data_IF_593343014783
#
_entry.id   IF_593343014783
#
_cell.length_a   1.000
_cell.length_b   1.000
_cell.length_c   1.000
_cell.angle_alpha   90.00
_cell.angle_beta   90.00
_cell.angle_gamma   90.00
#
_symmetry.space_group_name_H-M   'P 1'
#
loop_
_entity.id
_entity.type
_entity.pdbx_description
1 polymer ?
#
# COMPACT_ATOMS: atom_id res chain seq x y z
N UNK A 1 -11.88 -12.95 25.95
CA UNK A 1 -11.68 -13.49 25.27
C UNK A 1 -12.24 -13.26 23.69
N UNK A 2 -13.49 -13.72 23.96
CA UNK A 2 -14.27 -13.17 22.71
C UNK A 2 -14.62 -12.36 21.93
N UNK A 3 -14.13 -10.96 23.12
CA UNK A 3 -14.97 -10.14 22.69
C UNK A 3 -13.66 -9.46 21.79
N UNK A 4 -12.14 -9.49 22.66
CA UNK A 4 -11.47 -9.07 21.59
C UNK A 4 -11.34 -9.34 20.55
N UNK A 5 -11.35 -11.10 20.09
CA UNK A 5 -11.44 -10.99 18.87
C UNK A 5 -12.58 -10.32 17.75
N UNK A 6 -14.05 -10.56 18.31
CA UNK A 6 -15.05 -9.65 17.70
C UNK A 6 -14.37 -8.11 17.20
N UNK A 7 -13.34 -7.34 18.62
CA UNK A 7 -13.20 -6.36 18.07
C UNK A 7 -11.44 -5.94 17.31
N UNK A 8 -11.00 -6.96 16.85
CA UNK A 8 -9.33 -6.93 16.89
C UNK A 8 -8.96 -6.32 15.48
N UNK A 9 -9.71 -6.61 14.47
CA UNK A 9 -9.97 -6.02 13.13
C UNK A 9 -9.98 -4.33 13.40
N UNK A 10 -11.08 -3.92 14.38
CA UNK A 10 -11.52 -2.63 14.64
C UNK A 10 -10.34 -1.67 15.26
N UNK A 11 -9.15 -2.39 15.91
CA UNK A 11 -7.99 -1.99 16.73
C UNK A 11 -6.75 -2.03 15.36
N UNK A 12 -6.80 -3.15 14.72
CA UNK A 12 -5.57 -3.34 13.67
C UNK A 12 -5.97 -2.06 12.40
N UNK A 13 -7.14 -2.15 11.95
CA UNK A 13 -7.49 -1.00 10.79
C UNK A 13 -8.19 0.16 11.41
N UNK A 14 -7.26 0.89 11.10
CA UNK A 14 -7.44 2.72 11.52
C UNK A 14 -8.62 3.28 10.69
N UNK A 15 -9.06 2.36 10.12
CA UNK A 15 -10.21 3.00 9.07
C UNK A 15 -10.67 4.58 9.39
N UNK A 16 -10.92 5.63 8.81
CA UNK A 16 -11.56 6.97 8.68
C UNK A 16 -12.64 6.85 7.82
N UNK A 17 -14.13 6.37 7.77
CA UNK A 17 -15.33 5.62 6.87
C UNK A 17 -15.50 7.84 6.93
N UNK A 18 -15.89 8.01 5.81
CA UNK A 18 -16.60 9.47 5.14
C UNK A 18 -17.56 9.27 4.68
N UNK A 19 -18.64 10.80 4.58
CA UNK A 19 -19.95 10.40 3.74
C UNK A 19 -19.67 9.97 2.13
N UNK A 20 -20.40 9.14 1.80
CA UNK A 20 -20.51 9.16 0.48
C UNK A 20 -20.42 10.48 -0.41
N UNK A 21 -21.29 11.48 0.54
CA UNK A 21 -21.36 12.50 -0.64
C UNK A 21 -20.04 13.49 0.00
N UNK A 22 -19.13 13.04 0.24
CA UNK A 22 -18.02 13.55 0.74
C UNK A 22 -17.06 14.30 -0.56
N UNK A 23 -16.66 15.74 -0.79
CA UNK A 23 -15.70 16.26 -1.55
C UNK A 23 -14.57 16.25 -1.27
N UNK A 24 -13.69 15.07 -2.13
CA UNK A 24 -12.16 15.26 -2.26
C UNK A 24 -12.15 16.74 -3.00
N UNK A 25 -10.71 16.81 -1.77
CA UNK A 25 -10.03 18.43 -2.61
C UNK A 25 -8.46 17.97 -2.33
N UNK A 26 -8.16 18.01 -3.74
CA UNK A 26 -6.98 18.31 -4.64
C UNK A 26 -6.25 19.91 -5.44
N UNK A 27 -5.13 19.44 -5.01
CA UNK A 27 -4.42 20.90 -6.17
C UNK A 27 -4.38 20.40 -7.55
N UNK A 28 -4.49 18.96 -7.80
CA UNK A 28 -4.44 18.14 -9.16
C UNK A 28 -5.16 17.68 -9.38
N UNK A 29 -5.85 17.64 -11.00
CA UNK A 29 -7.28 16.86 -11.22
C UNK A 29 -7.05 15.66 -10.47
N UNK A 30 -8.27 14.59 -10.54
CA UNK A 30 -8.47 13.84 -10.67
C UNK A 30 -9.81 13.22 -11.09
N UNK A 31 -9.97 11.72 -10.99
CA UNK A 31 -11.39 11.16 -11.82
C UNK A 31 -11.94 10.09 -10.41
N UNK A 32 -13.03 10.18 -9.89
CA UNK A 32 -13.05 9.40 -8.56
C UNK A 32 -13.78 7.94 -9.81
N UNK A 33 -14.10 6.78 -9.09
CA UNK A 33 -14.75 5.68 -9.33
C UNK A 33 -15.27 4.91 -7.75
N UNK A 34 -16.30 4.44 -8.34
CA UNK A 34 -17.09 3.40 -7.45
C UNK A 34 -16.96 1.94 -7.85
N UNK A 35 -15.84 1.38 -7.86
CA UNK A 35 -15.68 -0.31 -8.10
C UNK A 35 -16.46 -1.48 -7.11
N UNK A 36 -17.66 -2.07 -7.97
CA UNK A 36 -18.58 -2.99 -7.09
C UNK A 36 -17.58 -4.45 -7.66
N UNK A 37 -17.36 -4.45 -6.23
CA UNK A 37 -16.66 -6.14 -5.91
C UNK A 37 -17.85 -7.25 -6.11
N UNK A 38 -16.90 -8.49 -6.75
CA UNK A 38 -17.17 -9.56 -7.12
C UNK A 38 -18.39 -9.86 -6.04
N UNK A 39 -18.75 -9.82 -4.62
CA UNK A 39 -19.27 -9.84 -3.61
C UNK A 39 -20.36 -9.22 -2.99
N UNK A 40 -20.60 -7.48 -4.70
CA UNK A 40 -21.37 -6.59 -4.38
C UNK A 40 -21.02 -5.49 -3.19
N UNK A 41 -19.53 -5.47 -2.90
CA UNK A 41 -19.23 -4.64 -2.10
C UNK A 41 -18.64 -3.29 -2.82
N UNK A 42 -18.99 -1.94 -2.48
CA UNK A 42 -18.59 -0.83 -3.47
C UNK A 42 -16.99 0.01 -2.79
N UNK A 43 -15.98 0.12 -3.54
CA UNK A 43 -14.78 0.42 -3.49
C UNK A 43 -14.97 2.07 -3.89
N UNK A 44 -13.91 2.64 -3.60
CA UNK A 44 -14.35 4.08 -3.85
C UNK A 44 -12.72 4.33 -3.69
N UNK A 45 -12.34 4.43 -5.78
CA UNK A 45 -11.00 4.50 -5.91
C UNK A 45 -10.49 5.93 -6.61
N UNK A 46 -9.30 6.56 -6.40
CA UNK A 46 -9.12 7.87 -7.29
C UNK A 46 -8.23 7.98 -8.39
N UNK A 47 -8.43 8.02 -9.48
CA UNK A 47 -7.44 8.05 -10.55
C UNK A 47 -7.17 9.68 -10.42
N UNK A 48 -5.21 9.97 -10.24
CA UNK A 48 -4.75 11.26 -10.73
C UNK A 48 -3.89 10.72 -12.29
N UNK A 49 -4.02 11.79 -13.05
CA UNK A 49 -3.73 11.98 -14.53
C UNK A 49 -2.13 12.47 -14.46
N UNK A 50 -1.36 12.11 -15.05
CA UNK A 50 0.25 12.80 -15.29
C UNK A 50 -0.05 13.96 -16.42
N UNK A 51 0.51 15.04 -16.42
CA UNK A 51 0.11 16.03 -17.27
C UNK A 51 0.55 16.00 -18.15
N UNK A 52 1.61 15.06 -18.50
CA UNK A 52 1.99 14.29 -19.97
C UNK A 52 1.79 13.34 -20.65
N UNK A 53 1.53 12.75 -21.80
CA UNK A 53 1.47 10.99 -22.35
C UNK A 53 1.41 10.10 -21.35
N UNK A 54 0.99 9.44 -20.70
CA UNK A 54 1.32 8.45 -19.23
C UNK A 54 2.73 7.45 -19.79
N UNK A 55 3.28 7.16 -19.24
CA UNK A 55 4.43 5.94 -18.87
C UNK A 55 3.39 5.10 -18.67
N UNK A 56 2.80 4.92 -17.81
CA UNK A 56 2.13 3.63 -17.17
C UNK A 56 1.77 4.00 -15.90
N UNK A 57 0.88 3.01 -14.86
CA UNK A 57 0.14 3.02 -14.06
C UNK A 57 1.23 2.49 -12.51
N UNK A 58 0.94 3.54 -12.07
CA UNK A 58 1.21 3.88 -10.04
C UNK A 58 0.09 2.87 -9.58
N UNK A 59 -0.40 1.52 -9.23
CA UNK A 59 -1.35 0.93 -8.44
C UNK A 59 -0.72 1.37 -7.10
N UNK A 60 -1.43 2.01 -6.31
CA UNK A 60 -1.20 2.46 -5.36
C UNK A 60 -1.60 2.16 -4.05
N UNK A 61 -1.38 1.27 -3.00
CA UNK A 61 -1.87 0.88 -1.61
C UNK A 61 -1.54 1.31 -0.51
N UNK A 62 -2.66 2.00 -0.02
CA UNK A 62 -2.27 3.22 0.88
C UNK A 62 -1.81 2.55 2.18
N UNK A 63 -1.43 3.10 3.37
CA UNK A 63 -1.18 2.52 4.56
C UNK A 63 -2.05 2.48 5.91
N UNK A 64 -2.23 2.21 6.80
CA UNK A 64 -2.86 1.99 8.11
C UNK A 64 -3.42 3.47 8.15
N UNK A 65 -4.95 3.59 8.83
CA UNK A 65 -5.58 4.93 8.76
C UNK A 65 -5.78 6.04 7.59
N UNK A 66 -6.78 6.64 7.62
CA UNK A 66 -7.31 7.90 7.07
C UNK A 66 -7.92 7.19 6.53
N UNK A 67 -8.02 7.98 4.81
CA UNK A 67 -8.67 7.71 3.69
C UNK A 67 -8.03 8.33 2.49
N UNK A 68 -8.80 7.85 1.46
CA UNK A 68 -7.80 8.88 0.12
C UNK A 68 -8.00 10.48 0.29
N UNK A 69 -8.80 11.14 1.13
CA UNK A 69 -8.14 12.44 1.25
C UNK A 69 -6.77 12.96 1.85
N UNK A 70 -6.61 11.84 2.28
CA UNK A 70 -5.05 12.20 3.00
C UNK A 70 -4.11 11.54 1.82
N UNK A 71 -4.19 10.42 1.41
CA UNK A 71 -3.83 9.53 0.51
C UNK A 71 -3.47 9.94 -0.76
N UNK A 72 -4.48 10.50 -1.55
CA UNK A 72 -4.33 11.42 -2.50
C UNK A 72 -3.14 12.52 -2.86
N UNK A 73 -2.81 12.57 -2.06
CA UNK A 73 -1.72 13.77 -1.74
C UNK A 73 -0.20 13.31 -2.37
N UNK A 74 -0.44 11.78 -2.02
CA UNK A 74 0.87 11.01 -2.65
C UNK A 74 1.19 11.48 -4.17
N UNK A 75 0.21 11.26 -4.77
CA UNK A 75 -0.21 11.14 -6.37
C UNK A 75 1.00 12.16 -7.09
N UNK A 76 0.82 13.32 -6.50
CA UNK A 76 2.33 13.95 -7.31
C UNK A 76 3.42 14.00 -7.35
N UNK A 77 3.90 12.88 -6.67
CA UNK A 77 4.85 12.46 -6.86
C UNK A 77 5.39 11.48 -7.75
N UNK A 78 4.34 10.60 -8.09
CA UNK A 78 4.55 9.84 -9.64
C UNK A 78 3.94 10.54 -10.47
N UNK A 79 2.60 11.62 -10.43
CA UNK A 79 2.55 12.19 -11.51
C UNK A 79 3.11 13.33 -12.14
N UNK A 80 4.54 13.72 -11.33
CA UNK A 80 5.36 14.51 -12.08
C UNK A 80 6.20 13.83 -12.88
N UNK A 81 6.44 12.45 -12.60
CA UNK A 81 7.64 11.52 -13.29
C UNK A 81 6.61 11.24 -14.70
N UNK A 82 5.47 11.57 -14.52
CA UNK A 82 4.87 11.07 -16.57
C UNK A 82 4.01 9.60 -16.09
N UNK A 83 3.53 9.32 -14.37
CA UNK A 83 3.18 8.48 -14.26
C UNK A 83 1.48 8.93 -13.98
N UNK A 84 0.58 8.26 -14.64
CA UNK A 84 -1.11 8.00 -13.75
C UNK A 84 -1.01 7.16 -12.23
N UNK A 85 -2.06 7.80 -11.54
CA UNK A 85 -1.83 6.71 -10.48
C UNK A 85 -2.93 6.73 -9.99
N UNK A 86 -3.57 5.41 -9.37
CA UNK A 86 -4.44 4.95 -9.06
C UNK A 86 -4.52 4.32 -7.81
N UNK A 87 -5.23 4.90 -6.91
CA UNK A 87 -5.42 4.68 -5.23
C UNK A 87 -7.00 4.16 -5.16
N UNK A 88 -6.91 3.34 -4.02
CA UNK A 88 -8.71 2.82 -3.81
C UNK A 88 -8.50 2.90 -2.02
N UNK A 89 -9.56 3.36 -1.49
CA UNK A 89 -9.95 2.99 -0.31
C UNK A 89 -10.38 1.82 0.18
N UNK A 90 -9.85 0.78 1.28
CA UNK A 90 -10.12 -0.39 1.48
C UNK A 90 -11.71 -0.79 2.20
N UNK A 91 -12.09 -1.96 2.12
CA UNK A 91 -13.27 -2.23 2.67
C UNK A 91 -13.30 -0.96 4.20
N UNK A 92 -14.80 -0.12 4.56
CA UNK A 92 -14.79 0.71 6.05
C UNK A 92 -13.78 2.10 6.02
N UNK A 93 -13.05 1.83 4.69
CA UNK A 93 -12.50 3.06 4.63
C UNK A 93 -12.79 4.15 3.93
N UNK A 94 -12.62 5.10 3.98
CA UNK A 94 -13.59 7.02 3.41
C UNK A 94 -14.71 6.18 2.72
N UNK A 95 -15.01 5.98 1.66
CA UNK A 95 -16.41 5.91 1.39
C UNK A 95 -16.68 4.69 0.91
N UNK A 96 -15.33 3.60 0.70
CA UNK A 96 -16.00 2.30 0.68
C UNK A 96 -16.54 1.79 1.79
N UNK A 97 -17.65 0.76 1.14
CA UNK A 97 -18.06 -0.32 1.78
C UNK A 97 -17.61 -0.98 2.20
N UNK A 98 -18.31 -2.07 3.64
CA UNK A 98 -18.00 -3.09 4.48
C UNK A 98 -17.22 -2.99 5.24
N UNK A 99 -16.36 -3.70 5.76
CA UNK A 99 -15.41 -4.21 6.76
C UNK A 99 -14.52 -4.59 6.22
N UNK A 100 -12.96 -4.07 6.90
CA UNK A 100 -11.55 -4.55 6.55
C UNK A 100 -11.41 -6.11 7.39
N UNK A 101 -10.86 -6.74 6.71
CA UNK A 101 -9.82 -7.81 7.26
C UNK A 101 -8.74 -8.08 5.91
N UNK A 102 -7.49 -9.39 6.59
CA UNK A 102 -6.90 -9.30 5.47
C UNK A 102 -7.45 -10.01 4.47
N UNK A 103 -7.90 -11.27 4.10
CA UNK A 103 -8.51 -11.75 3.48
C UNK A 103 -9.27 -10.75 2.05
N UNK A 104 -9.90 -9.41 2.71
CA UNK A 104 -10.57 -8.85 1.69
C UNK A 104 -9.80 -7.45 1.67
N UNK A 105 -8.38 -7.40 1.94
CA UNK A 105 -7.43 -6.59 1.54
C UNK A 105 -7.02 -7.04 0.57
N UNK A 106 -6.44 -8.37 0.31
CA UNK A 106 -6.14 -9.44 -0.51
C UNK A 106 -6.98 -9.56 -1.93
N UNK A 107 -7.91 -9.56 -1.44
CA UNK A 107 -9.05 -10.15 -2.98
C UNK A 107 -9.44 -8.39 -3.73
N UNK A 108 -9.40 -7.61 -2.58
CA UNK A 108 -10.21 -6.51 -3.35
C UNK A 108 -8.81 -5.85 -4.49
N UNK A 109 -7.68 -6.12 -3.70
CA UNK A 109 -6.39 -5.32 -4.54
C UNK A 109 -6.64 -5.96 -5.56
N UNK A 110 -6.61 -7.92 -5.65
CA UNK A 110 -6.74 -8.66 -7.20
C UNK A 110 -8.01 -8.04 -7.93
N UNK A 111 -9.38 -7.58 -7.55
CA UNK A 111 -10.41 -7.18 -8.53
C UNK A 111 -10.44 -5.66 -8.58
N UNK A 112 -9.43 -4.57 -7.90
CA UNK A 112 -9.14 -3.16 -8.94
C UNK A 112 -8.38 -3.45 -9.39
N UNK A 113 -7.65 -4.12 -9.22
CA UNK A 113 -6.21 -4.51 -10.31
C UNK A 113 -6.67 -4.82 -11.88
N UNK A 114 -7.91 -5.78 -11.88
CA UNK A 114 -8.12 -6.54 -13.10
C UNK A 114 -9.17 -5.48 -13.68
N UNK A 115 -10.09 -5.07 -12.73
CA UNK A 115 -10.81 -3.80 -13.52
C UNK A 115 -9.65 -2.18 -13.83
N UNK A 116 -9.06 -2.06 -13.47
CA UNK A 116 -8.16 -1.06 -13.70
C UNK A 116 -6.90 -1.42 -14.65
N UNK A 117 -6.70 -2.55 -15.41
CA UNK A 117 -5.81 -3.13 -16.50
C UNK A 117 -7.19 -3.03 -17.93
N UNK A 118 -8.24 -3.47 -17.49
CA UNK A 118 -9.82 -3.22 -18.31
C UNK A 118 -9.88 -2.42 -18.93
N UNK A 119 -10.24 -1.57 -17.77
CA UNK A 119 -10.75 0.23 -18.32
C UNK A 119 -9.25 1.18 -18.91
N UNK A 120 -7.86 0.77 -18.37
CA UNK A 120 -6.80 1.87 -18.79
C UNK A 120 -5.81 1.28 -19.96
N UNK A 121 -5.52 0.33 -19.88
CA UNK A 121 -5.01 -0.75 -20.55
C UNK A 121 -3.61 -0.03 -20.85
N UNK A 122 -2.78 0.02 -19.03
CA UNK A 122 -1.57 0.95 -18.80
C UNK A 122 -0.69 0.22 -19.91
N UNK A 123 0.71 1.10 -20.43
CA UNK A 123 1.57 0.04 -20.87
C UNK A 123 2.65 -0.65 -20.16
N UNK A 124 2.89 0.25 -18.46
CA UNK A 124 3.64 -0.42 -17.63
C UNK A 124 2.66 -0.38 -16.38
N UNK A 125 3.09 -0.95 -15.42
CA UNK A 125 1.91 -1.57 -13.76
C UNK A 125 3.06 -1.57 -13.13
N UNK A 126 3.58 -0.46 -12.52
CA UNK A 126 3.86 -0.26 -11.17
C UNK A 126 3.04 -1.03 -9.77
N UNK A 127 3.62 -1.69 -8.95
CA UNK A 127 2.80 -1.78 -7.53
C UNK A 127 3.86 -1.44 -6.87
N UNK A 128 2.65 -0.03 -6.22
CA UNK A 128 2.93 0.59 -4.85
C UNK A 128 2.55 0.52 -3.78
N UNK A 129 3.30 0.23 -2.27
CA UNK A 129 2.75 -0.71 -1.22
C UNK A 129 3.45 0.62 -0.12
N UNK A 130 2.34 1.14 0.38
CA UNK A 130 3.45 1.57 1.51
C UNK A 130 2.66 1.15 3.39
N UNK A 131 3.46 0.89 4.17
CA UNK A 131 3.32 0.18 5.50
C UNK A 131 2.32 -0.97 5.33
N UNK A 132 1.16 -0.92 5.83
CA UNK A 132 -0.15 -1.66 5.60
C UNK A 132 0.29 -2.40 4.29
N UNK A 133 0.27 -1.18 3.61
CA UNK A 133 -0.31 -1.24 1.75
C UNK A 133 0.85 -1.99 1.25
N UNK A 134 2.10 -2.32 1.93
CA UNK A 134 3.04 -2.89 1.60
C UNK A 134 2.86 -4.42 1.36
N UNK A 135 2.52 -4.40 2.48
CA UNK A 135 1.55 -6.84 2.26
C UNK A 135 0.45 -6.97 1.51
N UNK A 136 -0.23 -5.60 0.88
CA UNK A 136 -1.41 -5.59 -0.48
C UNK A 136 -0.75 -6.18 -1.55
N UNK A 137 0.61 -4.95 -1.72
CA UNK A 137 1.13 -4.81 -3.11
C UNK A 137 1.74 -5.65 -3.56
N UNK A 138 2.49 -6.82 -2.52
CA UNK A 138 3.70 -7.65 -2.53
C UNK A 138 3.01 -8.88 -2.31
N UNK A 139 1.52 -9.11 -2.04
CA UNK A 139 0.61 -10.17 -1.89
C UNK A 139 0.22 -10.44 -3.69
N UNK A 140 -0.47 -8.95 -4.05
CA UNK A 140 -0.88 -8.51 -5.22
C UNK A 140 -0.29 -8.98 -6.47
N UNK A 141 1.41 -8.61 -6.40
CA UNK A 141 2.77 -8.99 -6.76
C UNK A 141 2.75 -10.42 -7.29
N UNK A 142 1.98 -11.56 -6.11
CA UNK A 142 2.49 -12.78 -5.99
C UNK A 142 1.60 -13.51 -7.35
N UNK A 143 0.42 -12.60 -7.71
CA UNK A 143 -1.08 -12.99 -8.39
C UNK A 143 -0.81 -12.75 -10.07
N UNK A 144 -0.28 -11.26 -10.14
CA UNK A 144 -0.47 -10.47 -11.23
C UNK A 144 1.17 -10.66 -11.93
N UNK A 145 1.36 -9.52 -13.42
CA UNK A 145 2.21 -9.28 -13.77
C UNK A 145 2.55 -8.04 -13.30
N UNK A 146 3.50 -7.12 -12.79
CA UNK A 146 3.98 -6.03 -13.06
C UNK A 146 5.43 -5.76 -13.27
N UNK A 147 5.52 -4.36 -13.53
CA UNK A 147 6.83 -4.39 -14.04
C UNK A 147 7.82 -3.96 -12.94
N UNK A 148 7.40 -3.65 -12.05
CA UNK A 148 8.04 -3.09 -10.55
C UNK A 148 7.15 -3.44 -9.53
N UNK A 149 7.82 -3.58 -8.31
CA UNK A 149 7.29 -3.38 -7.11
C UNK A 149 8.14 -2.81 -5.95
N UNK A 150 7.20 -1.79 -5.61
CA UNK A 150 8.21 -0.45 -4.59
C UNK A 150 7.57 -0.57 -3.36
N UNK A 151 8.39 -0.97 -2.64
CA UNK A 151 7.49 -0.57 -0.56
C UNK A 151 8.55 0.07 -0.20
N UNK A 152 7.39 1.16 0.59
CA UNK A 152 7.33 2.52 1.33
C UNK A 152 7.31 1.74 2.99
N UNK A 153 8.73 2.14 3.81
CA UNK A 153 8.08 1.42 5.09
C UNK A 153 7.54 0.40 5.39
N UNK A 154 7.96 -1.03 4.53
CA UNK A 154 7.27 -2.05 4.88
C UNK A 154 7.81 -2.35 6.13
N UNK A 155 7.32 -4.06 7.29
CA UNK A 155 7.24 -4.18 8.02
C UNK A 155 7.98 -6.20 7.69
N UNK A 156 8.36 -6.66 8.11
CA UNK A 156 8.60 -8.08 7.21
C UNK A 156 7.34 -9.04 8.14
N UNK A 157 6.84 -8.76 9.17
CA UNK A 157 5.51 -9.42 9.78
C UNK A 157 5.12 -9.09 10.45
N UNK A 158 3.73 -9.21 10.59
CA UNK A 158 2.74 -8.29 11.48
C UNK A 158 3.36 -8.12 13.03
N UNK A 159 3.64 -9.20 13.01
CA UNK A 159 3.81 -9.58 14.76
C UNK A 159 5.66 -8.32 15.21
N UNK A 160 5.99 -7.92 14.16
CA UNK A 160 7.21 -6.87 14.26
C UNK A 160 6.53 -5.89 14.78
N UNK A 161 5.62 -5.29 14.29
CA UNK A 161 4.97 -3.77 14.34
C UNK A 161 3.71 -4.02 15.30
N UNK A 162 3.30 -5.08 15.98
CA UNK A 162 2.43 -5.46 17.31
C UNK A 162 3.51 -4.78 18.32
N UNK A 163 2.52 -4.20 19.62
CA UNK A 163 3.03 -3.51 20.75
C UNK A 163 3.49 -4.80 21.64
N UNK A 164 4.58 -4.74 22.05
CA UNK A 164 5.17 -6.59 22.44
C UNK A 164 4.92 -6.46 23.42
N UNK A 165 3.96 -5.81 24.67
CA UNK A 165 3.17 -6.88 25.69
C UNK A 165 1.35 -7.46 25.58
N UNK A 166 0.93 -6.90 23.68
CA UNK A 166 0.02 -7.46 23.04
C UNK A 166 0.28 -8.81 22.32
N UNK A 167 1.78 -8.62 21.98
CA UNK A 167 2.28 -10.39 21.00
C UNK A 167 1.89 -11.19 21.70
N UNK A 168 1.95 -11.44 22.95
CA UNK A 168 1.21 -13.13 23.21
C UNK A 168 -0.43 -13.39 23.00
N UNK A 169 -0.80 -12.11 22.99
CA UNK A 169 -2.61 -12.52 22.43
C UNK A 169 -2.66 -12.66 20.92
N UNK A 170 -1.27 -12.51 20.39
CA UNK A 170 -1.43 -12.79 18.96
C UNK A 170 -0.91 -14.40 18.84
N UNK A 171 -0.43 -15.15 19.72
CA UNK A 171 -0.30 -16.48 19.56
C UNK A 171 -1.41 -17.27 20.68
N UNK A 172 -1.83 -16.35 21.29
CA UNK A 172 -3.35 -17.24 21.71
C UNK A 172 -4.64 -17.31 20.77
N UNK A 173 -4.53 -16.79 19.86
CA UNK A 173 -5.62 -16.68 18.55
C UNK A 173 -5.20 -17.10 17.43
N UNK A 174 -5.98 -17.79 16.57
CA UNK A 174 -5.74 -18.18 15.67
C UNK A 174 -5.60 -17.48 14.74
N UNK A 175 -4.49 -17.27 14.02
CA UNK A 175 -3.90 -15.91 13.25
C UNK A 175 -3.82 -16.15 12.19
N UNK A 176 -5.22 -16.00 11.49
CA UNK A 176 -6.13 -15.98 10.49
C UNK A 176 -4.89 -14.08 9.42
N UNK A 177 -4.26 -13.41 10.50
CA UNK A 177 -3.90 -12.38 10.15
C UNK A 177 -2.50 -12.59 9.39
N UNK A 178 -2.82 -12.95 7.76
CA UNK A 178 -1.26 -13.20 6.82
C UNK A 178 -0.82 -12.37 6.28
N UNK A 179 -0.50 -11.20 7.43
CA UNK A 179 0.35 -9.79 6.76
C UNK A 179 1.81 -10.12 6.93
N UNK A 180 1.82 -10.94 5.88
CA UNK A 180 3.77 -11.03 6.04
C UNK A 180 4.21 -10.76 4.34
N UNK A 181 5.56 -9.63 4.23
CA UNK A 181 6.11 -9.29 3.49
C UNK A 181 7.03 -10.46 2.81
N UNK A 182 7.42 -11.38 3.92
CA UNK A 182 8.53 -11.93 3.78
C UNK A 182 7.88 -13.35 2.92
N UNK A 183 6.85 -13.71 3.40
CA UNK A 183 6.20 -15.08 2.03
C UNK A 183 5.66 -14.15 0.83
N UNK A 184 5.24 -13.25 0.50
CA UNK A 184 4.78 -12.75 -0.36
C UNK A 184 6.43 -12.20 -1.25
N UNK A 185 7.19 -11.57 -0.83
CA UNK A 185 8.21 -11.16 -1.64
C UNK A 185 9.12 -12.40 -2.06
N UNK A 186 9.19 -13.46 -1.52
CA UNK A 186 9.96 -14.59 -1.83
C UNK A 186 9.17 -15.51 -2.98
N UNK A 187 7.92 -14.82 -3.16
CA UNK A 187 7.10 -15.60 -4.83
C UNK A 187 7.32 -14.59 -5.86
N UNK A 188 7.68 -13.17 -5.70
CA UNK A 188 7.21 -12.07 -6.40
C UNK A 188 8.57 -12.26 -7.73
N UNK A 189 8.29 -11.83 -8.55
CA UNK A 189 9.29 -12.17 -9.57
C UNK A 189 9.91 -10.90 -10.38
N UNK A 190 8.85 -10.02 -10.38
CA UNK A 190 9.50 -8.61 -10.39
C UNK A 190 10.52 -7.93 -9.77
N UNK A 191 11.65 -6.57 -10.39
CA UNK A 191 11.93 -5.96 -9.64
C UNK A 191 11.75 -5.36 -8.60
N UNK A 192 12.33 -5.78 -7.65
CA UNK A 192 11.51 -5.33 -5.82
C UNK A 192 12.49 -4.18 -5.15
N UNK A 193 11.94 -3.09 -5.00
CA UNK A 193 12.84 -1.91 -4.28
C UNK A 193 11.76 -1.55 -2.61
N UNK A 194 12.76 -1.52 -1.66
CA UNK A 194 12.44 -0.60 -0.67
C UNK A 194 13.02 0.46 -0.30
N UNK A 195 12.03 1.19 0.32
CA UNK A 195 12.78 2.42 0.91
C UNK A 195 12.24 2.34 2.11
N UNK A 196 13.08 2.72 3.16
CA UNK A 196 12.89 3.11 4.67
C UNK A 196 13.65 4.27 5.60
N UNK A 197 13.13 4.44 6.20
CA UNK A 197 13.69 5.57 7.11
C UNK A 197 14.55 4.87 8.52
N UNK A 198 15.64 5.50 8.55
CA UNK A 198 16.37 4.95 9.91
C UNK A 198 15.83 5.44 11.41
N UNK A 199 14.67 6.40 10.92
CA UNK A 199 13.86 7.34 12.41
C UNK A 199 12.74 6.68 12.53
N UNK A 200 12.44 5.46 11.70
CA UNK A 200 11.16 5.04 12.01
C UNK A 200 10.61 4.34 13.18
N UNK A 201 9.95 4.50 13.82
CA UNK A 201 9.19 4.79 15.51
C UNK A 201 7.92 3.60 15.22
N UNK A 202 7.34 3.55 14.11
CA UNK A 202 6.35 2.82 13.42
C UNK A 202 6.52 1.41 13.19
N UNK A 203 7.39 1.54 12.39
CA UNK A 203 7.77 0.47 11.47
C UNK A 203 9.51 0.40 11.91
N UNK A 204 10.23 -0.18 12.89
CA UNK A 204 11.66 -0.60 12.69
C UNK A 204 11.74 -0.80 11.82
N UNK A 205 13.31 0.05 11.70
CA UNK A 205 14.18 -0.59 10.42
C UNK A 205 14.49 -2.04 10.33
N UNK A 206 14.73 -2.79 11.46
CA UNK A 206 15.22 -4.14 11.97
C UNK A 206 14.27 -5.00 11.09
N UNK A 207 13.23 -4.71 11.21
CA UNK A 207 12.14 -5.68 10.53
C UNK A 207 12.14 -5.30 9.36
N UNK A 208 12.37 -4.15 8.42
CA UNK A 208 12.40 -4.01 7.07
C UNK A 208 13.67 -4.99 6.64
N UNK A 209 15.02 -4.63 7.32
CA UNK A 209 15.99 -5.47 6.79
C UNK A 209 15.88 -6.81 6.68
N UNK A 210 14.47 -7.38 7.39
CA UNK A 210 14.66 -9.19 7.13
C UNK A 210 14.46 -9.39 5.94
N UNK A 211 13.92 -8.01 4.76
CA UNK A 211 13.64 -8.66 3.75
C UNK A 211 14.33 -8.63 2.92
N UNK A 212 15.57 -7.69 3.27
CA UNK A 212 17.01 -7.96 2.30
C UNK A 212 17.44 -8.89 1.57
N UNK A 213 17.19 -10.25 1.55
CA UNK A 213 17.59 -11.51 1.45
C UNK A 213 17.01 -11.58 0.18
N UNK A 214 15.56 -11.11 -0.29
CA UNK A 214 14.56 -11.15 -0.64
C UNK A 214 14.30 -10.48 -2.13
N UNK A 215 15.88 -9.29 -2.01
CA UNK A 215 15.83 -8.57 -2.86
C UNK A 215 16.48 -8.97 -4.27
N UNK A 216 16.49 -8.27 -5.42
CA UNK A 216 17.21 -8.43 -6.20
C UNK A 216 18.49 -8.56 -6.53
N UNK A 217 18.69 -7.41 -5.89
CA UNK A 217 20.10 -7.05 -5.22
C UNK A 217 19.95 -5.96 -4.02
N UNK A 218 21.16 -6.24 -3.15
CA UNK A 218 21.02 -5.37 -1.63
C UNK A 218 20.80 -4.09 -2.02
N UNK A 219 21.28 -3.29 -2.96
CA UNK A 219 20.92 -1.96 -3.25
C UNK A 219 19.30 -1.39 -3.38
N UNK A 220 18.64 -2.87 -3.83
CA UNK A 220 17.68 -2.51 -3.81
C UNK A 220 16.65 -1.81 -2.93
N UNK A 221 17.62 -1.95 -1.22
CA UNK A 221 17.26 -1.28 -0.28
C UNK A 221 17.85 -0.02 0.26
N UNK A 222 16.67 0.97 -0.08
CA UNK A 222 17.34 2.25 0.05
C UNK A 222 16.93 2.96 0.86
N UNK A 223 18.08 3.47 2.28
CA UNK A 223 17.56 3.39 3.26
C UNK A 223 17.81 4.90 3.35
N UNK A 224 16.86 5.97 4.08
CA UNK A 224 16.72 7.44 4.02
C UNK A 224 17.23 7.64 5.54
N UNK A 225 18.23 8.46 5.42
CA UNK A 225 18.95 8.36 6.58
C UNK A 225 18.27 9.66 7.47
N UNK A 226 17.38 9.52 8.49
CA UNK A 226 17.19 10.63 9.38
C UNK A 226 15.32 10.50 9.14
N UNK A 227 15.13 9.72 8.35
CA UNK A 227 13.47 9.58 8.22
C UNK A 227 12.70 8.89 9.05
N UNK A 228 11.29 9.39 9.24
CA UNK A 228 10.75 8.28 9.66
C UNK A 228 9.36 7.74 9.20
N UNK A 229 8.70 6.96 9.94
CA UNK A 229 7.35 6.64 9.13
C UNK A 229 6.54 7.52 8.33
N UNK A 230 6.83 8.78 8.35
CA UNK A 230 5.54 9.79 7.75
C UNK A 230 5.79 10.97 6.70
N UNK A 231 7.95 10.83 6.17
CA UNK A 231 8.48 12.19 6.21
C UNK A 231 9.46 11.34 5.08
N UNK A 232 9.14 10.16 4.81
CA UNK A 232 10.13 9.53 3.81
C UNK A 232 10.42 10.88 2.05
N UNK A 233 9.37 10.95 1.87
CA UNK A 233 8.98 12.27 1.10
C UNK A 233 9.40 13.43 1.03
N UNK A 234 10.00 13.49 2.33
CA UNK A 234 10.45 15.09 2.62
C UNK A 234 11.87 15.15 2.64
N UNK A 235 12.69 14.24 1.94
CA UNK A 235 13.86 13.97 1.73
C UNK A 235 14.28 14.00 0.06
N UNK A 236 14.99 14.46 -0.52
CA UNK A 236 15.59 14.62 -1.78
C UNK A 236 16.19 13.14 -2.37
N UNK A 237 16.86 12.61 -1.77
CA UNK A 237 17.13 10.90 -1.86
C UNK A 237 16.30 10.25 -2.09
N UNK A 238 14.72 10.24 -1.76
CA UNK A 238 13.76 9.68 -2.01
C UNK A 238 13.39 9.66 -3.34
N UNK A 239 13.35 11.41 -3.74
CA UNK A 239 12.81 11.39 -4.94
C UNK A 239 13.54 11.15 -6.02
N UNK A 240 15.03 11.54 -5.92
CA UNK A 240 16.15 10.89 -7.16
C UNK A 240 15.71 9.38 -7.03
N UNK A 241 15.84 8.85 -6.11
CA UNK A 241 15.89 7.30 -6.33
C UNK A 241 14.40 6.83 -7.00
N UNK A 242 13.66 7.32 -6.57
CA UNK A 242 12.10 7.06 -7.25
C UNK A 242 12.62 7.32 -8.70
N UNK A 243 12.82 8.40 -8.90
CA UNK A 243 13.00 8.91 -10.18
C UNK A 243 14.23 8.11 -10.97
N UNK A 244 15.08 7.85 -10.55
CA UNK A 244 15.91 6.67 -11.20
C UNK A 244 15.08 5.05 -11.32
N UNK A 245 14.37 4.95 -10.64
CA UNK A 245 13.37 3.62 -10.47
C UNK A 245 12.39 3.26 -11.49
N UNK A 246 12.10 4.80 -11.60
CA UNK A 246 10.73 4.55 -12.81
C UNK A 246 11.45 5.41 -13.71
N UNK A 247 12.66 5.40 -14.59
CA UNK A 247 12.90 5.46 -15.59
C UNK A 247 12.35 4.68 -16.65
#
# INVERSE_FOLDING_TARGET
MALFYAFRNKVIFQSTPTSHNYQFKFSQPFQEYFIETNDGVELDALLFKSSTPSKGLIFYTHGNADNLQRWGTYAVDFTALGYDVLMYDYRGYGKSEGKSNPNNLYNDSFEVYNWAIQEFDPPKIILYGRSLGSTVASQLATKVSSDILILETPFAEFEDVVYWPLQPALYLFPNDLSLSNTQSLAKVTSPKFIFHGTNDWVVPLSSAEKLIPLLDQPDNFIIIEGAGHKNIRDFELYHTQLKEILK
#
